data_IF_599859866282
#
_entry.id   IF_599859866282
#
_cell.length_a   1.000
_cell.length_b   1.000
_cell.length_c   1.000
_cell.angle_alpha   90.00
_cell.angle_beta   90.00
_cell.angle_gamma   90.00
#
_symmetry.space_group_name_H-M   'P 1'
#
loop_
_entity.id
_entity.type
_entity.pdbx_description
1 polymer ?
#
# COMPACT_ATOMS: atom_id res chain seq x y z
N UNK A 1 16.25 58.46 5.61
CA UNK A 1 16.97 57.43 7.34
C UNK A 1 16.26 56.71 7.57
N UNK A 2 16.61 55.45 7.74
CA UNK A 2 16.11 54.34 7.45
C UNK A 2 16.29 53.48 9.28
N UNK A 3 15.22 53.04 10.09
CA UNK A 3 15.13 52.39 10.74
C UNK A 3 13.49 51.49 11.08
N UNK A 4 12.96 50.73 10.45
CA UNK A 4 12.23 49.55 10.52
C UNK A 4 12.66 48.51 11.30
N UNK A 5 12.73 48.09 12.33
CA UNK A 5 13.00 47.14 13.12
C UNK A 5 12.58 45.68 12.47
N UNK A 6 13.76 45.10 12.38
CA UNK A 6 13.34 43.53 11.43
C UNK A 6 12.83 42.55 12.72
N UNK A 7 11.54 43.27 13.45
CA UNK A 7 11.46 41.87 14.24
C UNK A 7 10.78 40.85 13.34
N UNK A 8 11.39 39.58 12.80
CA UNK A 8 11.55 38.69 12.49
C UNK A 8 9.49 38.21 12.31
N UNK A 9 9.63 37.99 11.10
CA UNK A 9 8.15 37.26 10.89
C UNK A 9 8.39 35.79 11.03
N UNK A 10 8.42 35.14 12.37
CA UNK A 10 8.85 34.23 13.00
C UNK A 10 7.53 33.26 12.71
N UNK A 11 7.35 33.27 11.59
CA UNK A 11 5.76 31.94 11.13
C UNK A 11 6.48 30.82 11.23
N UNK A 12 6.58 30.08 12.69
CA UNK A 12 6.30 28.98 13.04
C UNK A 12 5.51 28.62 12.63
N UNK A 13 4.70 28.25 11.39
CA UNK A 13 3.48 27.68 11.03
C UNK A 13 3.90 25.89 11.34
N UNK A 14 3.77 25.39 12.62
CA UNK A 14 3.53 24.26 13.02
C UNK A 14 2.82 23.93 12.51
N UNK A 15 2.85 22.68 11.17
CA UNK A 15 2.12 22.10 10.00
C UNK A 15 2.33 20.99 11.14
N UNK A 16 1.10 20.95 11.74
CA UNK A 16 0.52 19.66 11.85
C UNK A 16 0.91 18.62 11.34
N UNK A 17 1.90 18.02 11.80
CA UNK A 17 2.45 16.50 10.99
C UNK A 17 0.71 15.80 11.75
N UNK A 18 -0.35 15.63 10.92
CA UNK A 18 -1.24 14.49 10.99
C UNK A 18 -0.53 13.59 11.13
N UNK A 19 -0.67 13.22 12.88
CA UNK A 19 -0.52 11.46 13.26
C UNK A 19 -1.78 11.26 12.26
N UNK A 20 -1.72 10.77 11.14
CA UNK A 20 -2.34 9.83 10.16
C UNK A 20 -2.26 8.55 11.09
N UNK A 21 -3.18 8.16 12.22
CA UNK A 21 -2.98 6.73 12.47
C UNK A 21 -3.45 5.96 11.15
N UNK A 22 -2.18 5.23 10.83
CA UNK A 22 -1.82 4.25 10.12
C UNK A 22 -3.01 3.60 10.48
N UNK A 23 -4.30 3.61 10.50
CA UNK A 23 -5.21 2.24 9.97
C UNK A 23 -4.81 1.46 9.15
N UNK A 24 -3.82 0.48 9.66
CA UNK A 24 -3.38 -1.10 9.12
C UNK A 24 -4.33 -1.33 8.26
N UNK A 25 -4.78 -1.15 7.14
CA UNK A 25 -5.62 -1.67 6.28
C UNK A 25 -5.85 -3.08 6.38
N UNK A 26 -6.57 -4.02 6.67
CA UNK A 26 -6.13 -5.34 6.27
C UNK A 26 -6.72 -5.44 4.65
N UNK A 27 -5.37 -6.09 3.35
CA UNK A 27 -5.61 -5.83 2.25
C UNK A 27 -5.87 -7.74 1.81
N UNK A 28 -6.96 -7.76 1.36
CA UNK A 28 -6.69 -9.27 0.86
C UNK A 28 -6.45 -9.16 -0.54
N UNK A 29 -5.51 -9.82 -1.13
CA UNK A 29 -4.88 -10.05 -2.47
C UNK A 29 -5.26 -11.49 -2.64
N UNK A 30 -5.87 -11.34 -3.74
CA UNK A 30 -6.33 -12.89 -4.66
C UNK A 30 -6.17 -12.77 -6.19
N UNK A 31 -5.34 -14.56 -6.40
CA UNK A 31 -4.54 -14.39 -7.67
C UNK A 31 -5.22 -15.67 -8.42
N UNK A 32 -5.78 -15.31 -9.69
CA UNK A 32 -6.91 -16.26 -10.30
C UNK A 32 -6.50 -16.70 -11.60
N UNK A 33 -6.17 -18.08 -11.73
CA UNK A 33 -5.05 -18.82 -12.40
C UNK A 33 -6.46 -19.44 -13.14
N UNK A 34 -5.88 -19.47 -15.18
CA UNK A 34 -6.66 -20.09 -15.94
C UNK A 34 -6.42 -21.74 -15.37
N UNK A 35 -6.89 -22.45 -14.92
CA UNK A 35 -7.76 -23.76 -14.41
C UNK A 35 -8.12 -23.57 -13.47
N UNK A 36 -8.79 -22.62 -12.69
CA UNK A 36 -9.65 -22.89 -11.44
C UNK A 36 -8.95 -23.19 -9.88
N UNK A 37 -7.25 -22.25 -10.23
CA UNK A 37 -6.53 -22.40 -9.27
C UNK A 37 -6.18 -20.80 -8.73
N UNK A 38 -6.93 -20.63 -7.32
CA UNK A 38 -7.14 -19.42 -6.76
C UNK A 38 -5.66 -19.78 -5.73
N UNK A 39 -5.06 -18.54 -5.54
CA UNK A 39 -3.56 -17.96 -4.54
C UNK A 39 -4.83 -16.38 -3.59
N UNK A 40 -5.39 -16.57 -2.65
CA UNK A 40 -5.72 -15.88 -1.73
C UNK A 40 -4.81 -15.41 -0.16
N UNK A 41 -4.35 -14.55 -0.27
CA UNK A 41 -3.95 -14.09 0.80
C UNK A 41 -3.84 -12.98 1.52
N UNK A 42 -3.77 -12.55 3.15
CA UNK A 42 -4.17 -11.30 3.69
C UNK A 42 -2.82 -10.42 3.80
N UNK A 43 -2.67 -8.91 4.05
CA UNK A 43 -1.57 -8.02 4.36
C UNK A 43 -2.30 -7.20 5.15
N UNK A 44 -1.24 -6.54 5.74
CA UNK A 44 -1.23 -5.43 6.24
C UNK A 44 -0.81 -4.43 4.83
N UNK A 45 -1.32 -3.38 4.98
CA UNK A 45 -0.84 -2.53 4.30
C UNK A 45 -1.86 -1.04 4.14
N UNK A 46 -1.08 -0.01 3.58
CA UNK A 46 -2.03 1.54 4.13
C UNK A 46 -2.95 1.84 2.56
N UNK A 47 -2.30 1.25 2.14
CA UNK A 47 -3.25 1.63 0.51
C UNK A 47 -3.15 0.18 -0.36
N UNK A 48 -4.42 0.26 -0.80
CA UNK A 48 -4.88 -0.71 -1.82
C UNK A 48 -4.46 -0.77 -3.47
N UNK A 49 -4.13 0.95 -4.07
CA UNK A 49 -3.69 1.07 -5.31
C UNK A 49 -2.24 1.23 -5.09
N UNK A 50 -1.23 1.54 -4.19
CA UNK A 50 0.21 0.92 -3.86
C UNK A 50 0.23 -0.22 -4.27
N UNK A 51 -0.62 -1.33 -3.52
CA UNK A 51 -0.49 -2.66 -4.00
C UNK A 51 -0.57 -3.18 -5.62
N UNK A 52 -2.06 -2.59 -6.01
CA UNK A 52 -2.20 -3.14 -6.98
C UNK A 52 -0.96 -2.38 -8.26
N UNK A 53 -0.65 -1.33 -7.79
CA UNK A 53 0.63 -0.43 -8.72
C UNK A 53 1.92 -1.47 -8.43
N UNK A 54 1.99 -2.07 -7.46
CA UNK A 54 3.35 -2.91 -7.50
C UNK A 54 2.93 -4.11 -7.98
N UNK A 55 1.90 -5.19 -7.67
CA UNK A 55 1.75 -6.20 -8.60
C UNK A 55 2.04 -6.17 -9.98
N UNK A 56 1.44 -4.63 -10.75
CA UNK A 56 1.78 -4.77 -12.07
C UNK A 56 3.21 -4.23 -12.51
N UNK A 57 3.73 -3.70 -11.56
CA UNK A 57 5.28 -3.37 -12.16
C UNK A 57 6.46 -4.81 -11.88
N UNK A 58 6.08 -5.71 -10.88
CA UNK A 58 6.37 -6.96 -11.11
C UNK A 58 5.53 -8.18 -11.61
N UNK A 59 6.63 -8.44 -12.27
CA UNK A 59 6.01 -10.19 -13.12
C UNK A 59 6.39 -11.01 -11.96
N UNK A 60 7.00 -11.20 -10.92
CA UNK A 60 6.40 -11.88 -9.82
C UNK A 60 6.42 -11.55 -8.72
N UNK A 61 5.23 -12.04 -7.59
CA UNK A 61 4.80 -11.34 -6.52
C UNK A 61 5.34 -12.41 -5.64
N UNK A 62 5.87 -11.93 -4.22
CA UNK A 62 6.11 -12.84 -3.77
C UNK A 62 4.72 -12.91 -2.35
N UNK A 63 4.34 -14.22 -2.17
CA UNK A 63 3.65 -13.99 -0.86
C UNK A 63 4.15 -14.89 0.09
N UNK A 64 3.61 -14.75 1.13
CA UNK A 64 3.49 -15.79 2.45
C UNK A 64 2.41 -16.42 3.02
N UNK A 65 2.11 -17.14 3.34
CA UNK A 65 0.82 -17.86 3.63
C UNK A 65 1.10 -18.86 4.71
N UNK A 66 1.12 -18.54 5.95
CA UNK A 66 1.37 -19.52 6.93
C UNK A 66 3.09 -19.65 6.79
N UNK A 67 3.51 -20.89 6.93
CA UNK A 67 5.29 -21.30 6.91
C UNK A 67 5.66 -21.25 5.40
N UNK A 68 5.35 -21.17 4.26
CA UNK A 68 4.72 -21.39 2.70
C UNK A 68 5.05 -20.02 2.43
N UNK A 69 6.51 -20.36 1.54
CA UNK A 69 6.54 -18.99 0.72
C UNK A 69 6.30 -19.07 -0.76
N UNK A 70 5.22 -18.81 -1.36
CA UNK A 70 4.77 -18.63 -2.78
C UNK A 70 5.76 -17.64 -3.28
N UNK A 71 5.67 -17.83 -4.76
CA UNK A 71 6.05 -16.72 -5.79
C UNK A 71 5.39 -17.14 -7.17
N UNK A 72 4.15 -15.95 -7.32
CA UNK A 72 2.94 -15.80 -8.17
C UNK A 72 3.44 -15.25 -9.59
N UNK A 73 4.02 -15.99 -10.70
CA UNK A 73 3.68 -15.37 -11.78
C UNK A 73 3.02 -14.52 -12.44
N UNK A 74 2.56 -12.85 -12.28
CA UNK A 74 1.83 -12.39 -12.19
C UNK A 74 1.00 -12.19 -13.74
N UNK A 75 2.46 -12.64 -14.61
CA UNK A 75 1.72 -12.79 -16.35
C UNK A 75 0.91 -13.95 -16.94
N UNK A 76 0.93 -15.21 -16.02
CA UNK A 76 0.50 -16.03 -15.93
C UNK A 76 -1.31 -16.37 -15.36
N UNK A 77 -1.56 -15.35 -14.44
CA UNK A 77 -3.32 -14.84 -13.66
C UNK A 77 -3.88 -14.44 -14.60
N UNK A 78 -4.74 -14.62 -15.02
CA UNK A 78 -5.95 -14.23 -15.53
C UNK A 78 -6.44 -12.94 -15.00
N UNK A 79 -6.62 -12.79 -14.22
CA UNK A 79 -6.69 -11.68 -12.75
C UNK A 79 -6.13 -11.84 -11.75
N UNK A 80 -6.01 -10.67 -11.00
CA UNK A 80 -5.89 -10.29 -9.53
C UNK A 80 -7.36 -9.90 -8.90
N UNK A 81 -7.17 -9.68 -7.89
CA UNK A 81 -8.13 -9.09 -7.29
C UNK A 81 -7.42 -8.24 -5.75
N UNK A 82 -7.75 -6.80 -5.76
CA UNK A 82 -7.08 -6.30 -4.18
C UNK A 82 -8.56 -6.20 -3.47
N UNK A 83 -8.41 -6.09 -2.52
CA UNK A 83 -9.98 -5.83 -1.57
C UNK A 83 -9.67 -5.45 -0.13
N UNK A 84 -10.01 -4.05 0.09
CA UNK A 84 -9.89 -3.77 1.28
C UNK A 84 -10.62 -4.27 2.38
N UNK A 85 -10.52 -5.33 3.18
CA UNK A 85 -11.02 -5.18 4.67
C UNK A 85 -11.18 -4.31 6.08
N UNK A 86 -11.80 -4.09 5.70
CA UNK A 86 -12.59 -2.91 6.65
C UNK A 86 -13.16 -4.39 8.26
N UNK A 87 -12.83 -4.02 9.26
CA UNK A 87 -12.71 -4.76 10.58
C UNK A 87 -13.86 -4.37 10.83
#
# INVERSE_FOLDING_TARGET
>A
MFITTLEGIRNKRAIQRDEGKDEKMTLKVGFYFPGGKELEHEVEGDDSTQMISNIQKHRYYNLVKGDCHYVVDTEKAAYFSVTEISE
#
